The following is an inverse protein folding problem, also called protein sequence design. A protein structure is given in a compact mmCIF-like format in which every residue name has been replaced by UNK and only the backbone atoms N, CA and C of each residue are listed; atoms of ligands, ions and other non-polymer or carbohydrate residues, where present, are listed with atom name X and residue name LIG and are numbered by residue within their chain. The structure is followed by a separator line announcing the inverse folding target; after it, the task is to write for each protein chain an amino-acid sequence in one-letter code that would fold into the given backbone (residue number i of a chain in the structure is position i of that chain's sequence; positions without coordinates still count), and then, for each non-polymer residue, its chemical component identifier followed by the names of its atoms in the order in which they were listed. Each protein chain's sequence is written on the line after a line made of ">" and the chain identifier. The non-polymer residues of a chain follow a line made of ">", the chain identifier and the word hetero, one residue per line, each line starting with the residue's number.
data_IF_296518678378
#
_entry.id   IF_296518678378
#
_cell.length_a   1.000
_cell.length_b   1.000
_cell.length_c   1.000
_cell.angle_alpha   90.00
_cell.angle_beta   90.00
_cell.angle_gamma   90.00
#
_symmetry.space_group_name_H-M   'P 1'
#
loop_
_entity.id
_entity.type
_entity.pdbx_description
1 polymer ?
#
# COMPACT_ATOMS: atom_id res chain seq x y z
N UNK A 1 -4.74 -43.36 -17.30
CA UNK A 1 -3.70 -42.44 -17.05
C UNK A 1 -2.88 -41.56 -17.55
N UNK A 2 -3.29 -40.39 -17.42
CA UNK A 2 -2.59 -39.67 -18.86
C UNK A 2 -1.82 -38.37 -17.57
N UNK A 3 -0.64 -38.21 -18.24
CA UNK A 3 0.50 -37.35 -17.80
C UNK A 3 -0.06 -36.03 -17.78
N UNK A 4 0.42 -35.48 -16.28
CA UNK A 4 0.76 -34.18 -16.38
C UNK A 4 1.99 -33.69 -16.70
N UNK A 5 1.66 -33.16 -17.92
CA UNK A 5 3.07 -32.16 -18.19
C UNK A 5 3.12 -30.79 -17.36
N UNK A 6 4.24 -30.24 -16.95
CA UNK A 6 4.62 -29.04 -16.04
C UNK A 6 4.89 -27.93 -17.25
N UNK A 7 4.42 -26.78 -16.67
CA UNK A 7 4.63 -25.70 -17.31
C UNK A 7 5.90 -25.44 -17.88
N UNK A 8 6.07 -24.89 -18.73
CA UNK A 8 7.40 -24.36 -19.00
C UNK A 8 8.03 -23.17 -18.29
N UNK A 9 9.09 -23.53 -17.79
CA UNK A 9 10.12 -22.40 -17.50
C UNK A 9 10.58 -21.40 -18.39
N UNK A 10 9.97 -19.89 -17.59
CA UNK A 10 10.72 -18.92 -18.28
C UNK A 10 11.99 -18.87 -17.79
N UNK A 11 13.05 -18.94 -19.07
CA UNK A 11 14.58 -18.89 -18.95
C UNK A 11 14.99 -17.39 -18.34
N UNK A 12 15.38 -17.63 -17.05
CA UNK A 12 15.97 -16.20 -16.39
C UNK A 12 17.45 -16.03 -16.99
N UNK A 13 17.60 -14.52 -18.06
CA UNK A 13 18.82 -14.54 -18.80
C UNK A 13 19.68 -14.28 -16.80
N UNK A 14 21.04 -14.09 -17.00
CA UNK A 14 21.91 -14.33 -16.07
C UNK A 14 21.95 -12.41 -15.38
N UNK A 15 21.40 -12.47 -14.79
CA UNK A 15 21.72 -11.05 -14.24
C UNK A 15 22.85 -10.65 -13.32
N UNK A 16 23.60 -9.87 -13.64
CA UNK A 16 24.87 -9.66 -12.70
C UNK A 16 24.73 -9.23 -11.36
N UNK A 17 25.35 -9.50 -10.27
CA UNK A 17 24.92 -9.28 -8.75
C UNK A 17 24.67 -8.17 -8.83
N UNK A 18 24.91 -6.50 -9.10
CA UNK A 18 24.34 -5.50 -9.40
C UNK A 18 23.11 -5.07 -9.98
N UNK A 19 22.18 -6.25 -10.47
CA UNK A 19 21.36 -5.96 -11.19
C UNK A 19 19.50 -6.44 -10.18
N UNK A 20 20.14 -7.60 -9.32
CA UNK A 20 19.51 -7.81 -8.24
C UNK A 20 18.43 -6.35 -7.86
N UNK A 21 17.17 -6.82 -7.86
CA UNK A 21 16.43 -5.69 -7.43
C UNK A 21 16.44 -5.77 -5.81
N UNK A 22 16.24 -4.50 -5.04
CA UNK A 22 16.65 -4.83 -3.30
C UNK A 22 14.90 -5.13 -2.84
N UNK A 23 14.64 -6.23 -2.99
CA UNK A 23 13.06 -6.38 -2.54
C UNK A 23 13.01 -7.81 -3.12
N UNK A 24 12.29 -8.38 -2.39
CA UNK A 24 11.19 -9.46 -2.63
C UNK A 24 10.00 -9.63 -3.25
N UNK A 25 9.73 -10.09 -3.78
CA UNK A 25 8.24 -10.26 -4.69
C UNK A 25 6.89 -11.42 -3.87
N UNK A 26 6.26 -10.33 -3.45
CA UNK A 26 5.20 -10.98 -2.58
C UNK A 26 3.78 -11.53 -3.09
N UNK A 27 3.07 -12.21 -3.30
CA UNK A 27 2.16 -12.68 -3.78
C UNK A 27 1.12 -12.60 -2.93
N UNK A 28 0.31 -11.98 -2.24
CA UNK A 28 -0.51 -11.48 -1.35
C UNK A 28 -1.89 -12.27 -1.12
N UNK A 29 -2.21 -13.09 -0.25
CA UNK A 29 -3.63 -14.20 -0.21
C UNK A 29 -4.46 -13.33 -0.13
N UNK A 30 -5.34 -13.95 -0.59
CA UNK A 30 -7.38 -13.24 -0.13
C UNK A 30 -7.41 -13.77 1.09
N UNK A 31 -7.18 -12.96 2.38
CA UNK A 31 -8.35 -13.15 3.39
C UNK A 31 -9.71 -13.97 3.29
N UNK A 32 -10.19 -14.76 3.71
CA UNK A 32 -11.05 -15.86 3.77
C UNK A 32 -12.55 -15.12 4.27
N UNK A 33 -12.48 -14.61 5.17
CA UNK A 33 -13.76 -13.77 5.94
C UNK A 33 -14.28 -12.60 5.06
N UNK A 34 -13.26 -11.62 4.58
CA UNK A 34 -13.34 -10.11 3.88
C UNK A 34 -13.12 -9.98 2.85
N UNK A 35 -12.08 -10.76 2.27
CA UNK A 35 -11.91 -11.33 0.98
C UNK A 35 -10.85 -10.16 0.39
N UNK A 36 -9.76 -9.21 1.46
CA UNK A 36 -8.65 -8.55 1.51
C UNK A 36 -7.55 -9.26 0.91
N UNK A 37 -7.08 -8.92 0.28
CA UNK A 37 -5.50 -8.98 -0.50
C UNK A 37 -4.46 -9.14 0.66
N UNK A 38 -4.02 -9.75 2.02
CA UNK A 38 -2.83 -9.59 2.92
C UNK A 38 -1.51 -10.22 2.66
N UNK A 39 -1.12 -9.61 2.90
CA UNK A 39 0.95 -10.44 3.28
C UNK A 39 0.57 -11.55 3.92
N UNK A 40 1.25 -12.55 3.28
CA UNK A 40 1.04 -13.96 4.04
C UNK A 40 1.95 -13.85 5.09
N UNK A 41 3.00 -13.96 4.99
CA UNK A 41 4.58 -14.21 6.01
C UNK A 41 3.70 -13.28 7.51
N UNK A 42 3.48 -11.74 7.19
CA UNK A 42 2.98 -11.07 8.30
C UNK A 42 1.87 -11.21 9.34
N UNK A 43 0.86 -11.74 8.12
CA UNK A 43 -0.36 -12.47 8.58
C UNK A 43 -0.38 -13.59 9.65
N UNK A 44 1.58 -14.15 9.51
CA UNK A 44 1.41 -15.63 10.23
C UNK A 44 2.09 -15.32 11.26
N UNK A 45 3.05 -14.48 11.20
CA UNK A 45 3.85 -13.76 12.43
C UNK A 45 3.53 -12.71 12.95
N UNK A 46 2.99 -11.68 12.66
CA UNK A 46 2.32 -10.94 13.73
C UNK A 46 0.77 -10.55 13.98
N UNK A 47 0.14 -11.50 14.89
CA UNK A 47 -0.92 -11.83 15.86
C UNK A 47 -1.67 -10.57 15.51
N UNK A 48 -1.08 -9.55 16.55
CA UNK A 48 -1.17 -8.19 16.57
C UNK A 48 -1.53 -6.78 15.86
N UNK A 49 -0.64 -7.80 14.22
CA UNK A 49 -1.03 -6.35 13.14
C UNK A 49 -2.74 -7.05 12.07
N UNK A 50 -3.09 -6.22 11.91
CA UNK A 50 -4.02 -6.27 11.27
C UNK A 50 -4.01 -5.35 9.65
N UNK A 51 -3.88 -5.93 8.65
CA UNK A 51 -3.40 -4.97 7.29
C UNK A 51 -3.76 -5.96 6.20
N UNK A 52 -3.53 -5.57 5.14
CA UNK A 52 -4.32 -5.61 3.69
C UNK A 52 -4.40 -4.51 3.14
N UNK A 53 -5.18 -5.05 1.50
CA UNK A 53 -5.75 -4.17 0.55
C UNK A 53 -6.96 -4.67 0.51
N UNK A 54 -8.43 -3.87 0.26
CA UNK A 54 -9.45 -4.41 -0.06
C UNK A 54 -9.50 -4.80 -1.62
N UNK A 55 -10.14 -5.26 -1.98
CA UNK A 55 -10.58 -5.59 -3.49
C UNK A 55 -12.42 -5.41 -3.96
N UNK A 56 -12.49 -5.20 -5.51
CA UNK A 56 -13.70 -4.86 -5.94
C UNK A 56 -14.92 -5.89 -5.01
N UNK A 57 -14.48 -6.83 -4.52
CA UNK A 57 -15.27 -8.35 -3.76
C UNK A 57 -15.07 -8.38 -2.11
N UNK A 58 -14.27 -7.57 -1.70
CA UNK A 58 -14.35 -7.39 -0.70
C UNK A 58 -15.73 -7.24 0.03
N UNK A 59 -16.22 -7.72 1.25
CA UNK A 59 -17.22 -7.40 2.17
C UNK A 59 -18.78 -8.56 1.50
N UNK A 60 -19.63 -7.74 1.67
CA UNK A 60 -20.65 -8.32 1.04
C UNK A 60 -21.65 -7.35 0.37
N UNK A 61 -21.13 -6.07 0.04
CA UNK A 61 -21.52 -5.02 -0.76
C UNK A 61 -20.22 -4.25 -1.82
N UNK A 62 -20.77 -5.24 -2.91
CA UNK A 62 -20.38 -5.05 -4.19
C UNK A 62 -20.74 -4.20 -5.71
N UNK A 63 -20.34 -3.50 -6.34
CA UNK A 63 -18.47 -3.33 -5.80
C UNK A 63 -18.23 -2.68 -4.67
N UNK A 64 -16.78 -2.83 -3.98
CA UNK A 64 -16.36 -2.81 -2.57
C UNK A 64 -15.96 -1.44 -2.79
N UNK A 65 -16.36 -0.35 -3.49
CA UNK A 65 -15.52 1.23 -3.42
C UNK A 65 -15.69 1.78 -2.20
N UNK A 66 -14.75 2.46 -1.67
CA UNK A 66 -14.26 3.32 -0.62
C UNK A 66 -14.07 4.75 -0.56
N UNK A 67 -14.05 5.13 -2.52
CA UNK A 67 -13.88 6.50 -2.40
C UNK A 67 -14.75 7.57 -2.11
N UNK A 68 -14.19 8.36 -1.19
CA UNK A 68 -14.90 9.59 -0.36
C UNK A 68 -15.00 10.78 -0.79
N UNK A 69 -14.04 11.09 -2.01
CA UNK A 69 -13.61 12.27 -2.39
C UNK A 69 -13.48 12.00 -3.84
N UNK A 70 -13.76 10.90 -4.58
CA UNK A 70 -14.43 10.94 -6.02
C UNK A 70 -15.56 11.43 -6.63
N UNK A 71 -15.23 11.93 -7.48
CA UNK A 71 -16.65 12.55 -8.42
C UNK A 71 -17.56 11.75 -8.23
N UNK A 72 -17.73 10.75 -8.85
CA UNK A 72 -18.85 9.43 -8.51
C UNK A 72 -18.80 9.16 -7.22
N UNK A 73 -18.51 9.56 -6.21
CA UNK A 73 -18.46 8.94 -5.04
C UNK A 73 -20.03 9.09 -4.59
N UNK A 74 -20.33 7.62 -3.96
CA UNK A 74 -21.74 7.55 -3.13
C UNK A 74 -21.39 7.85 -1.69
N UNK A 75 -21.19 8.36 -1.19
CA UNK A 75 -20.98 8.84 0.38
C UNK A 75 -21.71 7.81 1.49
N UNK A 76 -22.52 7.83 1.50
CA UNK A 76 -23.43 6.98 2.46
C UNK A 76 -22.88 5.53 2.08
N UNK A 77 -22.88 4.93 1.16
CA UNK A 77 -22.34 3.86 0.57
C UNK A 77 -21.03 3.46 0.62
N UNK A 78 -20.12 4.18 0.78
CA UNK A 78 -18.61 4.47 0.93
C UNK A 78 -18.31 4.04 2.74
N UNK A 79 -19.44 5.45 3.54
CA UNK A 79 -19.67 4.84 4.63
C UNK A 79 -19.88 3.61 5.11
N UNK A 80 -20.69 2.87 4.80
CA UNK A 80 -21.63 1.06 5.13
C UNK A 80 -20.18 0.72 4.66
N UNK A 81 -19.48 0.56 3.68
CA UNK A 81 -18.15 -0.14 3.20
C UNK A 81 -17.03 0.03 4.01
N UNK A 82 -16.87 1.53 4.81
CA UNK A 82 -15.62 1.86 5.74
C UNK A 82 -16.05 0.90 7.15
N UNK A 83 -17.25 1.06 7.11
CA UNK A 83 -17.95 0.20 8.67
C UNK A 83 -17.28 -1.47 8.57
N UNK A 84 -18.09 -2.06 7.55
CA UNK A 84 -17.49 -3.29 7.00
C UNK A 84 -16.17 -3.32 6.98
N UNK A 85 -15.24 -2.60 6.51
CA UNK A 85 -13.71 -3.26 6.87
C UNK A 85 -13.33 -2.36 7.89
N UNK A 86 -13.80 -2.13 8.82
CA UNK A 86 -13.30 -1.83 10.30
C UNK A 86 -13.81 -2.90 11.52
N UNK A 87 -15.35 -3.60 10.80
CA UNK A 87 -15.63 -4.63 12.02
C UNK A 87 -14.98 -5.85 11.27
N UNK A 88 -14.60 -6.06 10.01
CA UNK A 88 -13.56 -6.74 9.58
C UNK A 88 -12.53 -7.45 10.07
N UNK A 89 -11.88 -6.47 11.07
CA UNK A 89 -10.53 -6.50 11.42
C UNK A 89 -10.53 -6.61 13.18
N UNK A 90 -11.84 -6.25 13.57
CA UNK A 90 -11.61 -5.94 14.89
C UNK A 90 -11.31 -4.47 14.97
N UNK A 91 -11.66 -3.82 14.52
CA UNK A 91 -11.00 -2.09 15.26
C UNK A 91 -11.96 -1.12 15.31
N UNK A 92 -11.79 0.05 15.86
CA UNK A 92 -12.01 0.41 16.96
C UNK A 92 -12.55 2.11 15.86
N UNK A 93 -11.48 2.29 14.94
CA UNK A 93 -11.50 3.65 14.65
C UNK A 93 -10.83 3.46 13.06
N UNK A 94 -11.20 3.58 12.37
CA UNK A 94 -10.64 4.06 10.80
C UNK A 94 -10.37 5.45 10.55
N UNK A 95 -9.19 5.86 10.04
CA UNK A 95 -8.41 6.91 10.26
C UNK A 95 -8.03 7.06 8.61
N UNK A 96 -8.64 7.94 7.84
CA UNK A 96 -8.23 8.52 6.50
C UNK A 96 -8.30 10.26 5.99
N UNK A 97 -7.89 10.58 4.61
CA UNK A 97 -7.50 11.71 4.81
C UNK A 97 -7.81 12.29 3.30
N UNK A 98 -8.33 13.50 2.84
CA UNK A 98 -8.31 13.70 1.44
C UNK A 98 -6.55 13.64 1.17
N UNK A 99 -6.23 12.95 0.68
CA UNK A 99 -5.20 12.69 -0.37
C UNK A 99 -4.61 13.12 -1.36
N UNK A 100 -3.84 14.54 -1.46
CA UNK A 100 -3.36 15.61 -2.56
C UNK A 100 -2.30 14.78 -3.03
N UNK A 101 -1.81 13.73 -3.27
CA UNK A 101 -0.74 13.15 -3.91
C UNK A 101 0.52 14.46 -3.49
N UNK A 102 0.44 14.36 -2.27
CA UNK A 102 1.44 15.87 -1.95
C UNK A 102 3.22 14.10 -0.68
N UNK A 103 3.04 14.60 0.39
CA UNK A 103 4.38 14.37 1.04
C UNK A 103 3.64 14.45 2.65
N UNK A 104 2.44 14.81 2.99
CA UNK A 104 2.43 15.14 4.50
C UNK A 104 1.70 14.08 5.05
N UNK A 105 2.69 13.42 6.42
CA UNK A 105 2.02 12.57 7.16
C UNK A 105 1.44 12.93 8.65
N UNK A 106 0.35 12.20 8.90
CA UNK A 106 -0.27 12.40 10.23
C UNK A 106 0.28 11.52 10.75
N UNK A 107 0.66 12.13 12.20
CA UNK A 107 1.38 11.20 13.42
C UNK A 107 0.13 10.58 14.22
N UNK A 108 -0.48 9.89 14.99
CA UNK A 108 -1.68 8.97 15.71
C UNK A 108 -1.37 8.94 17.01
N UNK A 109 -1.72 9.75 18.28
CA UNK A 109 -0.65 8.81 19.33
C UNK A 109 -1.78 9.12 20.29
N UNK A 110 -1.93 8.49 21.59
CA UNK A 110 -3.06 8.43 22.37
C UNK A 110 -4.03 7.63 22.31
N UNK A 111 -5.07 7.96 23.15
CA UNK A 111 -6.49 7.08 22.93
C UNK A 111 -7.13 7.87 21.98
N UNK A 112 -7.77 7.02 21.55
CA UNK A 112 -9.65 7.58 20.73
C UNK A 112 -10.27 7.00 20.91
N UNK A 113 -11.42 7.43 20.97
CA UNK A 113 -12.69 7.07 21.29
C UNK A 113 -13.35 6.14 19.92
N UNK A 114 -13.69 4.67 20.19
CA UNK A 114 -14.51 3.93 19.14
C UNK A 114 -15.50 4.76 18.06
N UNK A 115 -15.37 5.11 16.65
CA UNK A 115 -16.18 5.48 16.19
C UNK A 115 -16.49 4.88 14.78
N UNK A 116 -17.87 4.78 14.44
CA UNK A 116 -18.47 3.98 13.57
C UNK A 116 -18.12 4.39 11.75
N UNK A 117 -18.25 5.91 11.81
CA UNK A 117 -17.44 5.99 10.54
C UNK A 117 -16.02 6.49 10.56
N UNK A 118 -15.36 6.46 9.09
CA UNK A 118 -14.48 6.83 9.27
C UNK A 118 -14.09 8.21 10.00
N UNK A 119 -13.34 8.33 10.61
CA UNK A 119 -12.31 10.06 10.66
C UNK A 119 -11.37 10.40 10.21
N UNK A 120 -11.97 11.52 9.40
CA UNK A 120 -11.49 12.36 8.41
C UNK A 120 -10.33 13.43 9.24
N UNK A 121 -9.14 12.95 8.80
CA UNK A 121 -8.10 14.08 9.29
C UNK A 121 -7.76 14.82 8.08
N UNK A 122 -6.94 16.28 8.47
CA UNK A 122 -6.99 17.11 7.13
C UNK A 122 -5.96 16.90 6.05
N UNK A 123 -6.18 16.91 4.91
CA UNK A 123 -4.93 16.87 3.65
C UNK A 123 -4.07 16.00 4.30
N UNK A 124 -3.21 15.02 3.86
CA UNK A 124 -2.42 14.19 3.83
C UNK A 124 -2.87 13.12 2.89
N UNK A 125 -1.24 12.33 2.72
CA UNK A 125 -0.90 11.41 1.65
C UNK A 125 -0.30 9.99 3.06
N UNK A 126 -0.08 10.53 4.54
CA UNK A 126 0.21 9.14 5.30
C UNK A 126 -0.11 9.20 6.73
N UNK A 127 -0.35 8.26 7.17
CA UNK A 127 -0.93 8.09 8.58
C UNK A 127 0.40 7.61 9.05
N UNK A 128 0.92 7.86 10.01
CA UNK A 128 1.46 6.80 11.45
C UNK A 128 0.89 6.29 12.90
N UNK A 129 1.11 5.30 13.35
CA UNK A 129 0.12 5.01 14.50
C UNK A 129 0.46 3.58 15.07
N UNK A 130 0.35 3.68 16.98
CA UNK A 130 1.07 2.62 17.02
C UNK A 130 -0.26 1.95 18.36
N UNK A 131 -0.99 3.04 18.01
CA UNK A 131 -2.82 2.77 19.05
C UNK A 131 -2.90 1.34 18.27
N UNK A 132 -3.36 0.33 19.52
CA UNK A 132 -4.60 -0.75 19.53
C UNK A 132 -5.82 -0.26 18.92
N UNK A 133 -6.06 -0.69 18.23
CA UNK A 133 -7.82 -0.71 17.44
C UNK A 133 -8.03 0.57 16.72
N UNK A 134 -6.57 1.11 16.52
CA UNK A 134 -6.90 2.51 15.38
C UNK A 134 -6.31 1.57 13.86
N UNK A 135 -7.12 1.75 13.09
CA UNK A 135 -6.95 1.56 11.42
C UNK A 135 -6.51 2.18 10.67
N UNK A 136 -5.14 2.95 9.91
CA UNK A 136 -4.88 3.37 9.88
C UNK A 136 -5.01 2.95 7.91
N UNK A 137 -5.79 4.28 7.18
CA UNK A 137 -6.12 3.42 5.68
C UNK A 137 -6.18 4.50 4.73
N UNK A 138 -5.58 4.18 3.32
CA UNK A 138 -5.47 5.08 1.97
C UNK A 138 -5.77 4.22 0.84
N UNK A 139 -6.47 5.25 0.26
CA UNK A 139 -7.14 5.04 -0.90
C UNK A 139 -6.41 4.68 -2.31
N UNK A 140 -6.67 3.21 -3.08
CA UNK A 140 -5.62 3.87 -4.32
C UNK A 140 -6.51 3.04 -5.42
N UNK A 141 -6.22 3.22 -6.82
CA UNK A 141 -6.32 2.63 -8.16
C UNK A 141 -4.99 3.40 -8.20
N UNK A 142 -4.23 2.56 -9.26
CA UNK A 142 -2.86 2.40 -9.59
C UNK A 142 -1.91 3.06 -9.10
N UNK A 143 -1.64 4.00 -8.03
CA UNK A 143 -0.86 4.24 -6.90
C UNK A 143 -0.51 3.23 -5.97
N UNK A 144 0.63 3.28 -5.39
CA UNK A 144 0.98 2.23 -4.42
C UNK A 144 0.79 2.70 -2.87
N UNK A 145 0.18 1.60 -2.37
CA UNK A 145 -0.65 1.95 -1.13
C UNK A 145 1.47 1.28 -0.14
N UNK A 146 2.16 2.13 0.20
CA UNK A 146 3.26 1.61 0.96
C UNK A 146 2.70 0.96 3.01
N UNK A 147 3.11 0.06 3.22
CA UNK A 147 3.06 -0.25 4.64
C UNK A 147 3.98 -0.28 5.10
N UNK A 148 4.41 0.37 6.61
CA UNK A 148 5.54 -0.13 6.92
C UNK A 148 5.43 -0.41 8.76
N UNK A 149 5.95 -1.64 8.77
CA UNK A 149 5.53 -2.24 10.20
C UNK A 149 7.10 -1.98 11.25
N UNK A 150 6.79 -1.84 12.35
CA UNK A 150 8.14 -1.69 13.94
C UNK A 150 7.22 -2.51 14.28
N UNK A 151 8.12 -4.36 14.05
CA UNK A 151 7.58 -5.40 14.75
C UNK A 151 8.14 -5.12 16.48
N UNK A 152 9.09 -4.31 16.92
CA UNK A 152 9.84 -4.37 17.86
C UNK A 152 8.73 -2.99 18.52
N UNK A 153 7.93 -2.31 18.19
CA UNK A 153 7.60 -0.48 18.65
C UNK A 153 5.73 -1.05 19.00
N UNK A 154 5.77 -1.84 17.58
CA UNK A 154 4.47 -1.75 17.39
C UNK A 154 3.72 -1.09 16.77
N UNK A 155 4.71 -0.36 16.11
CA UNK A 155 3.91 0.91 15.05
C UNK A 155 4.00 0.66 13.76
N UNK A 156 2.98 1.29 13.06
CA UNK A 156 2.80 1.13 11.79
C UNK A 156 2.84 2.39 11.01
N UNK A 157 3.03 2.07 9.67
CA UNK A 157 2.29 3.41 8.54
C UNK A 157 1.54 2.72 7.50
N UNK A 158 0.64 3.64 6.60
CA UNK A 158 -0.49 3.80 5.51
C UNK A 158 0.22 4.87 5.05
N UNK A 159 0.80 4.61 4.02
CA UNK A 159 1.59 5.30 3.00
C UNK A 159 0.55 5.74 1.28
N UNK A 160 0.13 6.78 0.72
CA UNK A 160 0.01 6.60 -0.30
C UNK A 160 1.10 7.25 -1.26
N UNK A 161 1.59 6.48 -2.52
CA UNK A 161 2.56 6.92 -2.73
C UNK A 161 2.29 6.68 -4.35
N UNK A 162 1.78 7.85 -5.05
CA UNK A 162 1.60 7.99 -6.55
C UNK A 162 3.00 8.69 -7.08
N UNK A 163 2.99 9.04 -8.18
CA UNK A 163 4.48 9.50 -8.62
C UNK A 163 4.64 10.71 -7.99
N UNK A 164 3.90 11.97 -7.88
CA UNK A 164 3.86 13.07 -7.15
C UNK A 164 4.63 13.07 -5.50
N UNK A 165 3.61 12.26 -4.70
CA UNK A 165 4.24 11.56 -3.59
C UNK A 165 5.23 11.16 -3.33
N UNK A 166 5.70 9.89 -4.07
CA UNK A 166 6.92 9.81 -4.51
C UNK A 166 8.05 10.54 -4.77
N UNK A 167 7.93 11.58 -5.39
CA UNK A 167 8.81 12.77 -5.87
C UNK A 167 9.05 13.44 -4.60
N UNK A 168 7.95 13.89 -3.78
CA UNK A 168 8.09 15.00 -2.69
C UNK A 168 8.49 14.04 -1.39
N UNK A 169 8.58 13.12 -1.29
CA UNK A 169 9.19 12.02 -0.69
C UNK A 169 8.43 11.73 0.23
N UNK A 170 7.23 10.64 0.26
CA UNK A 170 5.86 10.43 0.83
C UNK A 170 6.68 9.42 2.00
N UNK A 171 7.33 8.46 1.12
CA UNK A 171 7.92 7.01 2.04
C UNK A 171 8.69 7.91 3.24
N UNK A 172 9.67 8.24 2.65
CA UNK A 172 11.02 8.96 3.61
C UNK A 172 10.39 9.75 4.80
N UNK A 173 9.32 10.50 4.29
CA UNK A 173 8.47 11.27 5.68
C UNK A 173 8.21 10.44 6.53
N UNK A 174 7.75 9.56 6.20
CA UNK A 174 6.66 8.13 6.68
C UNK A 174 7.65 7.90 7.85
N UNK A 175 8.98 7.16 6.98
CA UNK A 175 10.07 6.42 7.68
C UNK A 175 10.32 7.61 8.74
N UNK A 176 10.44 8.63 8.34
CA UNK A 176 11.31 9.91 9.81
C UNK A 176 10.54 10.10 10.82
N UNK A 177 8.69 10.33 10.14
CA UNK A 177 7.63 10.34 11.43
C UNK A 177 7.55 9.13 12.52
N UNK A 178 7.70 7.73 11.85
CA UNK A 178 8.22 6.40 12.76
C UNK A 178 9.40 6.56 13.40
N UNK A 179 10.48 7.08 13.19
CA UNK A 179 12.02 7.64 14.04
C UNK A 179 11.50 8.33 15.25
N UNK A 180 11.15 9.52 14.57
CA UNK A 180 11.08 10.66 15.28
C UNK A 180 9.81 10.71 16.31
N UNK A 181 9.01 9.51 15.70
CA UNK A 181 7.70 10.03 17.12
C UNK A 181 7.64 8.63 17.36
N UNK A 182 8.45 7.40 17.40
CA UNK A 182 8.10 6.07 18.27
C UNK A 182 9.49 5.54 18.07
N UNK A 183 10.47 6.46 18.33
CA UNK A 183 11.93 5.69 18.27
C UNK A 183 11.80 4.20 17.56
N UNK A 184 11.65 3.94 16.30
CA UNK A 184 11.97 3.24 15.40
C UNK A 184 12.76 3.35 14.97
N UNK A 185 13.62 2.50 14.82
CA UNK A 185 14.83 2.37 14.35
C UNK A 185 15.10 1.63 12.10
N UNK A 186 15.19 2.25 11.50
CA UNK A 186 15.37 2.42 9.74
C UNK A 186 15.63 0.71 9.56
N UNK A 187 16.88 0.23 10.00
CA UNK A 187 17.18 -0.95 10.10
C UNK A 187 16.32 -1.80 10.49
N UNK A 188 15.59 -1.91 11.49
CA UNK A 188 14.42 -2.59 12.04
C UNK A 188 12.91 -2.89 11.49
N UNK A 189 12.85 -1.96 10.33
CA UNK A 189 11.26 -1.87 9.40
C UNK A 189 11.10 -2.49 8.92
N UNK A 190 10.43 -3.29 8.20
CA UNK A 190 9.58 -4.03 6.98
C UNK A 190 8.98 -3.11 6.52
N UNK A 191 9.01 -2.74 5.00
CA UNK A 191 8.48 -2.23 4.33
C UNK A 191 7.73 -3.41 3.18
N UNK A 192 6.43 -2.67 3.21
CA UNK A 192 5.58 -3.90 2.18
C UNK A 192 5.23 -2.72 0.95
N UNK A 193 5.44 -2.55 -0.34
CA UNK A 193 4.61 -1.86 -1.33
C UNK A 193 4.01 -2.89 -1.97
N UNK A 194 2.66 -2.60 -1.48
CA UNK A 194 1.20 -3.03 -2.09
C UNK A 194 0.99 -3.05 -3.44
N UNK A 195 -0.49 -3.59 -3.70
CA UNK A 195 -0.89 -4.00 -4.85
C UNK A 195 -0.95 -2.38 -5.79
N UNK A 196 -0.29 -2.40 -7.05
CA UNK A 196 -0.11 -1.11 -7.82
C UNK A 196 0.16 -1.80 -9.21
N UNK A 197 -0.07 -0.19 -9.90
CA UNK A 197 0.07 -0.47 -11.68
C UNK A 197 1.75 -1.06 -11.20
N UNK A 198 1.86 -2.13 -12.51
CA UNK A 198 3.51 -3.00 -12.71
C UNK A 198 3.98 -1.54 -13.59
N UNK A 199 5.22 -1.78 -13.95
CA UNK A 199 6.11 -0.85 -14.57
C UNK A 199 5.23 -1.14 -15.81
N UNK A 200 5.45 -2.45 -16.47
CA UNK A 200 4.68 -2.83 -17.95
C UNK A 200 3.72 -1.75 -18.36
N UNK A 201 2.25 -1.81 -17.33
CA UNK A 201 1.59 -1.08 -17.38
C UNK A 201 1.47 0.65 -17.44
N UNK A 202 2.46 1.11 -16.68
CA UNK A 202 3.16 2.38 -16.21
C UNK A 202 3.49 3.23 -17.24
N UNK A 203 2.64 3.57 -18.01
CA UNK A 203 3.79 4.62 -19.36
C UNK A 203 3.61 5.94 -18.78
N UNK A 204 4.32 6.55 -18.98
CA UNK A 204 4.78 7.90 -18.26
C UNK A 204 5.27 8.64 -19.32
N UNK A 205 5.61 10.34 -19.28
CA UNK A 205 6.49 11.45 -19.83
C UNK A 205 7.73 11.42 -19.09
N UNK A 206 8.84 12.24 -20.03
CA UNK A 206 10.00 12.47 -19.40
C UNK A 206 9.88 13.34 -17.82
N UNK A 207 9.04 14.06 -18.12
CA UNK A 207 8.89 14.86 -16.86
C UNK A 207 8.59 14.46 -14.99
N UNK A 208 8.03 13.09 -15.11
CA UNK A 208 7.81 12.33 -14.41
C UNK A 208 9.42 11.52 -13.69
N UNK A 209 10.18 11.06 -14.77
CA UNK A 209 11.60 10.35 -14.76
C UNK A 209 12.42 11.53 -13.86
N UNK A 210 12.33 12.77 -14.30
CA UNK A 210 13.22 13.81 -13.98
C UNK A 210 12.70 13.93 -12.66
N UNK A 211 10.90 14.26 -12.37
CA UNK A 211 10.54 14.54 -10.49
C UNK A 211 11.01 13.41 -10.23
N UNK A 212 11.25 12.09 -10.47
CA UNK A 212 11.70 10.87 -9.38
C UNK A 212 13.16 10.29 -9.46
N UNK A 213 13.95 11.57 -9.89
CA UNK A 213 15.44 11.87 -10.13
C UNK A 213 15.98 10.11 -11.31
N UNK A 214 15.21 9.58 -12.06
CA UNK A 214 15.37 8.97 -12.61
C UNK A 214 16.27 9.61 -14.22
N UNK A 215 16.65 8.76 -15.09
CA UNK A 215 17.59 8.44 -16.51
C UNK A 215 16.04 9.23 -17.49
N UNK A 216 16.18 10.04 -17.72
CA UNK A 216 14.85 11.12 -18.69
C UNK A 216 14.79 10.37 -19.65
N UNK A 217 13.78 9.95 -20.20
CA UNK A 217 13.71 9.38 -21.78
C UNK A 217 13.48 10.50 -22.71
N UNK A 218 13.66 10.04 -24.12
CA UNK A 218 13.27 10.97 -24.83
C UNK A 218 11.85 11.03 -25.50
N UNK A 219 10.86 10.40 -24.71
CA UNK A 219 10.01 10.36 -24.77
C UNK A 219 8.94 9.73 -23.85
N UNK A 220 7.63 9.21 -23.84
CA UNK A 220 6.89 8.49 -22.56
C UNK A 220 7.60 7.06 -22.79
N UNK A 221 8.19 6.27 -21.59
CA UNK A 221 8.59 5.27 -21.31
C UNK A 221 7.70 4.59 -20.57
N UNK A 222 7.61 3.19 -19.87
CA UNK A 222 7.21 2.62 -18.90
C UNK A 222 8.36 2.77 -17.42
N UNK A 223 7.70 3.01 -16.13
CA UNK A 223 8.51 2.85 -15.22
C UNK A 223 7.25 2.32 -13.89
N UNK A 224 8.75 1.37 -13.56
CA UNK A 224 7.91 0.69 -12.21
C UNK A 224 8.13 1.54 -10.74
N UNK A 225 7.69 2.32 -10.41
CA UNK A 225 7.18 3.28 -9.21
C UNK A 225 7.48 2.44 -8.25
N UNK A 226 7.04 0.97 -7.92
CA UNK A 226 7.67 0.22 -6.74
C UNK A 226 9.30 0.13 -7.10
N UNK A 227 9.81 0.13 -7.87
CA UNK A 227 11.30 -0.08 -7.74
C UNK A 227 11.58 0.98 -7.35
N UNK A 228 11.51 2.09 -7.82
CA UNK A 228 11.80 3.79 -7.35
C UNK A 228 11.48 3.66 -5.73
N UNK A 229 10.58 3.47 -5.46
CA UNK A 229 9.76 3.43 -3.94
C UNK A 229 10.86 2.15 -3.20
N UNK A 230 11.36 1.37 -3.84
CA UNK A 230 12.21 0.02 -2.93
C UNK A 230 13.55 0.75 -2.52
N UNK A 231 13.97 1.13 -3.56
CA UNK A 231 15.57 1.86 -3.43
C UNK A 231 15.57 2.84 -2.93
N UNK A 232 14.51 3.87 -2.82
CA UNK A 232 14.40 4.67 -1.80
C UNK A 232 14.29 4.50 -0.06
N UNK A 233 13.59 3.31 0.05
CA UNK A 233 13.71 2.79 1.29
C UNK A 233 14.76 2.32 2.14
N UNK A 234 15.84 1.64 0.88
CA UNK A 234 16.91 1.48 1.30
C UNK A 234 17.55 2.89 1.46
N UNK A 235 17.97 4.03 0.48
CA UNK A 235 18.34 5.28 0.70
C UNK A 235 17.88 5.41 2.37
N UNK A 236 16.52 5.27 2.83
CA UNK A 236 16.28 5.95 4.51
C UNK A 236 16.96 4.51 5.25
N UNK A 237 17.29 3.58 4.67
CA UNK A 237 18.14 3.05 5.77
C UNK A 237 18.07 1.26 6.20
N UNK A 238 16.26 1.11 5.91
CA UNK A 238 15.95 -0.05 5.59
C UNK A 238 16.75 -1.20 4.96
N UNK A 239 16.69 -2.09 5.75
CA UNK A 239 17.42 -3.52 4.88
C UNK A 239 16.76 -3.78 3.66
N UNK A 240 17.34 -4.31 2.97
CA UNK A 240 16.50 -4.62 1.34
C UNK A 240 16.10 -5.94 1.28
N UNK A 241 16.61 -6.92 2.64
CA UNK A 241 16.07 -8.29 2.71
C UNK A 241 14.66 -8.02 3.21
N UNK A 242 14.25 -6.80 4.35
CA UNK A 242 13.22 -6.12 5.10
C UNK A 242 11.74 -5.59 3.63
N UNK A 243 12.66 -5.68 2.90
CA UNK A 243 11.66 -4.86 1.45
C UNK A 243 10.74 -5.79 0.88
N UNK A 244 9.34 -5.75 0.17
CA UNK A 244 8.85 -6.58 0.04
C UNK A 244 7.64 -5.92 -0.94
N UNK A 245 8.02 -6.29 -2.56
CA UNK A 245 6.65 -5.62 -3.16
C UNK A 245 6.03 -6.42 -4.03
N UNK A 246 4.24 -6.14 -3.83
CA UNK A 246 3.22 -6.77 -4.07
C UNK A 246 3.66 -7.74 -5.82
N UNK A 247 3.43 -8.58 -5.99
CA UNK A 247 3.03 -9.47 -7.79
C UNK A 247 1.67 -8.93 -8.11
N UNK A 248 0.81 -8.35 -7.29
CA UNK A 248 -0.62 -7.80 -8.22
C UNK A 248 -0.18 -6.63 -8.63
N UNK A 249 -0.90 -6.68 -10.24
CA UNK A 249 -1.01 -5.51 -11.02
C UNK A 249 -2.18 -5.16 -10.86
N UNK A 250 -2.48 -3.72 -10.57
CA UNK A 250 -4.33 -3.25 -10.26
C UNK A 250 -4.72 -2.92 -11.94
N UNK A 251 -3.71 -3.33 -12.93
CA UNK A 251 -4.37 -3.20 -14.45
C UNK A 251 -4.65 -4.64 -14.92
N UNK A 252 -3.71 -5.38 -15.22
CA UNK A 252 -3.04 -6.06 -15.92
C UNK A 252 -3.08 -8.02 -15.26
N UNK A 253 -3.07 -8.06 -13.86
CA UNK A 253 -3.70 -9.08 -13.21
C UNK A 253 -5.12 -9.61 -12.83
N UNK A 254 -5.31 -10.47 -12.72
CA UNK A 254 -6.71 -10.85 -12.51
C UNK A 254 -7.08 -10.82 -10.80
N UNK A 255 -6.66 -9.44 -10.04
CA UNK A 255 -6.55 -9.50 -8.75
C UNK A 255 -7.66 -9.26 -7.83
N UNK A 256 -8.72 -8.63 -9.07
CA UNK A 256 -10.26 -7.99 -8.87
C UNK A 256 -10.06 -6.65 -8.04
N UNK A 257 -8.96 -5.65 -8.34
CA UNK A 257 -8.50 -4.41 -8.24
C UNK A 257 -9.09 -3.22 -8.76
N UNK A 258 -9.46 -2.09 -8.19
CA UNK A 258 -9.81 -0.86 -8.99
C UNK A 258 -8.43 -0.71 -10.08
N UNK A 259 -8.32 0.13 -11.12
CA UNK A 259 -7.55 0.94 -11.75
C UNK A 259 -7.98 2.08 -12.40
N UNK A 260 -7.61 3.09 -12.22
CA UNK A 260 -7.62 4.28 -12.61
C UNK A 260 -7.24 4.14 -14.50
N UNK A 261 -5.97 3.93 -14.64
CA UNK A 261 -5.41 3.42 -15.74
C UNK A 261 -6.59 2.21 -16.29
N UNK A 262 -7.25 1.62 -16.24
CA UNK A 262 -8.08 0.97 -16.60
C UNK A 262 -9.84 1.74 -16.84
N UNK A 263 -9.63 3.04 -16.78
CA UNK A 263 -11.21 3.75 -16.25
C UNK A 263 -11.87 3.54 -15.36
N UNK A 264 -11.59 3.02 -14.48
CA UNK A 264 -12.73 2.28 -13.16
C UNK A 264 -12.15 4.37 -11.88
N UNK A 265 -13.56 4.50 -11.84
CA UNK A 265 -13.87 5.64 -10.57
C UNK A 265 -13.63 5.37 -9.54
N UNK A 266 -13.68 3.70 -8.85
CA UNK A 266 -13.59 3.03 -7.81
C UNK A 266 -12.26 3.55 -6.77
N UNK A 267 -12.35 3.40 -5.74
CA UNK A 267 -11.15 2.81 -5.17
C UNK A 267 -11.20 2.09 -4.25
N UNK A 268 -10.22 1.09 -4.03
CA UNK A 268 -9.50 0.19 -3.23
C UNK A 268 -8.79 0.97 -2.08
N UNK A 269 -8.78 0.72 -0.74
CA UNK A 269 -8.64 1.04 0.50
C UNK A 269 -7.21 0.15 0.63
N UNK A 270 -5.92 0.45 0.80
CA UNK A 270 -4.90 -0.05 1.80
C UNK A 270 -5.35 0.72 3.10
N UNK A 271 -4.99 -0.90 4.25
CA UNK A 271 -4.99 -0.45 5.49
C UNK A 271 -4.21 -1.34 6.55
N UNK A 272 -3.45 -0.57 7.56
CA UNK A 272 -2.80 -1.44 9.05
C UNK A 272 -3.46 -0.75 9.31
N UNK A 273 -2.35 -1.57 11.12
CA UNK A 273 -3.01 -1.17 12.37
C UNK A 273 -2.70 -2.45 13.38
N UNK A 274 -2.37 -2.56 14.55
CA UNK A 274 -2.37 -2.37 15.68
C UNK A 274 -3.40 -3.04 15.98
N UNK A 275 -4.12 -4.35 16.60
CA UNK A 275 -5.18 -5.43 16.54
C UNK A 275 -5.27 -5.02 18.27
N UNK A 276 -6.43 -5.16 19.25
CA UNK A 276 -5.94 -4.71 20.37
C UNK A 276 -6.05 -6.50 20.93
#
# INVERSE_FOLDING_TARGET
>A
MEAFQPFLYVRSMPTTPADSPPFTVVREIREPHFGALVHPEWSQSFAWLAQGTTTRHSGHDHPFDLGLFADRSEPKSARRRWRALRESVGGDRVVHAHQVHGAKVHVHRGEHSPSRDPHLVDDCDGHVGDTPGLLLAVTTADCVPVFVVDPERRAVAALHAGWRGAASGVLERGIDAMVSSFASRPEHLLVHLGPAICGACYEVGPEVFEALDQRVPAGPEPIDLRRVLARRAVGSGVRDDAISVSAHCTKCTDSGLFSHRAGHGERQAGFIGVRR
#
